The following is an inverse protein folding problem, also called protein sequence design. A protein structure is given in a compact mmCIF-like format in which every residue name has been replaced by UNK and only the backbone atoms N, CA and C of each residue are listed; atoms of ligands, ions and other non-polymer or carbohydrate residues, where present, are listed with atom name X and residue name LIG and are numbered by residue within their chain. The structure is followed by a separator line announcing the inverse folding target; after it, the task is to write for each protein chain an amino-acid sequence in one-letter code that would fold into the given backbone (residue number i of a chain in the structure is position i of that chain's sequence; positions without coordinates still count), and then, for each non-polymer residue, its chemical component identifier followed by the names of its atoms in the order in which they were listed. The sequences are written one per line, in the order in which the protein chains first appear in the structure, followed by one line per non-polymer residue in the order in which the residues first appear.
data_IF_325000182124
#
_entry.id   IF_325000182124
#
_cell.length_a   1.000
_cell.length_b   1.000
_cell.length_c   1.000
_cell.angle_alpha   90.00
_cell.angle_beta   90.00
_cell.angle_gamma   90.00
#
_symmetry.space_group_name_H-M   'P 1'
#
loop_
_entity.id
_entity.type
_entity.pdbx_description
1 polymer ?
#
# COMPACT_ATOMS: atom_id res chain seq x y z
N UNK A 1 -18.81 -34.00 11.73
CA UNK A 1 -17.85 -33.57 11.50
C UNK A 1 -17.68 -32.10 11.62
N UNK A 2 -16.94 -31.80 12.54
CA UNK A 2 -16.71 -29.93 12.05
C UNK A 2 -15.49 -29.70 10.98
N UNK A 3 -16.08 -29.51 10.07
CA UNK A 3 -14.72 -28.67 9.32
C UNK A 3 -14.40 -27.17 9.59
N UNK A 4 -13.40 -27.42 10.44
CA UNK A 4 -13.08 -26.34 10.55
C UNK A 4 -12.52 -24.86 9.35
N UNK A 5 -13.73 -24.27 9.26
CA UNK A 5 -13.88 -23.38 8.20
C UNK A 5 -12.96 -21.86 8.63
N UNK A 6 -12.30 -21.40 8.28
CA UNK A 6 -11.55 -19.98 8.57
C UNK A 6 -11.58 -19.25 7.83
N UNK A 7 -12.27 -17.54 7.84
CA UNK A 7 -11.87 -16.93 6.95
C UNK A 7 -11.22 -15.71 7.52
N UNK A 8 -10.05 -14.98 6.05
CA UNK A 8 -9.24 -13.92 6.35
C UNK A 8 -9.74 -12.71 5.50
N UNK A 9 -9.99 -11.43 6.18
CA UNK A 9 -10.48 -10.55 5.28
C UNK A 9 -8.93 -9.41 5.32
N UNK A 10 -8.54 -9.13 3.64
CA UNK A 10 -7.85 -7.89 3.71
C UNK A 10 -8.44 -6.63 3.33
N UNK A 11 -8.27 -5.31 4.06
CA UNK A 11 -8.28 -4.22 3.26
C UNK A 11 -7.50 -3.83 2.46
N UNK A 12 -6.82 -3.48 1.62
CA UNK A 12 -6.09 -2.91 1.01
C UNK A 12 -6.48 -1.23 0.47
N UNK A 13 -5.34 -0.39 0.58
CA UNK A 13 -5.08 0.40 0.01
C UNK A 13 -4.12 1.05 -0.94
N UNK A 14 -4.01 1.23 -2.21
CA UNK A 14 -2.74 1.84 -3.04
C UNK A 14 -2.78 3.19 -3.14
N UNK A 15 -1.82 4.33 -3.69
CA UNK A 15 -1.78 5.05 -4.40
C UNK A 15 -2.46 6.46 -3.77
N UNK A 16 -2.11 6.29 -2.42
CA UNK A 16 -3.13 7.34 -1.42
C UNK A 16 -2.47 9.05 -2.22
N UNK A 17 -1.32 8.75 -2.40
CA UNK A 17 -0.94 10.01 -2.61
C UNK A 17 -0.98 11.45 -1.50
N UNK A 18 -0.59 11.19 0.00
CA UNK A 18 -0.90 11.87 0.87
C UNK A 18 -2.83 11.99 1.30
N UNK A 19 -3.59 11.59 0.72
CA UNK A 19 -4.79 12.27 0.74
C UNK A 19 -5.43 11.73 2.25
N UNK A 20 -5.00 12.63 3.25
CA UNK A 20 -5.14 12.20 4.61
C UNK A 20 -6.92 12.82 4.85
N UNK A 21 -7.46 13.34 4.23
CA UNK A 21 -8.74 13.71 4.17
C UNK A 21 -10.00 13.02 4.35
N UNK A 22 -9.09 11.81 3.27
CA UNK A 22 -10.51 10.38 3.80
C UNK A 22 -10.10 9.66 4.47
N UNK A 23 -9.27 9.93 5.35
CA UNK A 23 -8.62 8.83 6.38
C UNK A 23 -9.56 8.45 7.30
N UNK A 24 -10.64 9.48 8.09
CA UNK A 24 -11.83 9.41 8.46
C UNK A 24 -13.04 8.31 7.54
N UNK A 25 -13.19 8.33 6.36
CA UNK A 25 -13.67 7.84 6.12
C UNK A 25 -13.51 6.24 6.25
N UNK A 26 -12.29 5.92 5.40
CA UNK A 26 -11.32 4.87 5.11
C UNK A 26 -11.10 4.24 6.98
N UNK A 27 -11.43 4.75 8.13
CA UNK A 27 -11.31 4.62 9.86
C UNK A 27 -13.17 4.10 9.58
N UNK A 28 -13.83 4.66 8.95
CA UNK A 28 -15.41 4.35 9.15
C UNK A 28 -15.84 2.48 8.35
N UNK A 29 -14.81 2.66 7.25
CA UNK A 29 -15.30 1.34 6.75
C UNK A 29 -14.25 0.48 7.55
N UNK A 30 -13.36 0.70 7.37
CA UNK A 30 -11.85 -0.48 8.40
C UNK A 30 -13.21 -1.14 9.75
N UNK A 31 -14.09 -0.23 10.67
CA UNK A 31 -14.31 -0.56 11.77
C UNK A 31 -15.67 -1.21 10.89
N UNK A 32 -16.37 -1.10 10.22
CA UNK A 32 -17.05 -1.59 9.99
C UNK A 32 -17.14 -3.20 9.07
N UNK A 33 -15.77 -3.66 8.66
CA UNK A 33 -15.36 -4.29 8.64
C UNK A 33 -14.88 -5.37 9.45
N UNK A 34 -14.44 -4.68 10.27
CA UNK A 34 -13.95 -5.51 11.80
C UNK A 34 -15.33 -5.87 12.35
N UNK A 35 -16.12 -4.95 12.48
CA UNK A 35 -17.31 -5.66 12.86
C UNK A 35 -18.42 -6.65 12.55
N UNK A 36 -17.99 -6.79 10.77
CA UNK A 36 -18.76 -8.07 10.16
C UNK A 36 -17.76 -9.44 10.12
N UNK A 37 -16.80 -9.20 10.03
CA UNK A 37 -15.47 -10.42 9.83
C UNK A 37 -14.50 -10.33 11.06
N UNK A 38 -14.17 -11.93 11.79
CA UNK A 38 -13.05 -11.46 13.26
C UNK A 38 -11.20 -11.42 12.67
N UNK A 39 -11.26 -12.05 11.30
CA UNK A 39 -9.96 -11.84 10.83
C UNK A 39 -9.82 -10.85 9.85
N UNK A 40 -9.62 -9.16 10.05
CA UNK A 40 -9.22 -8.40 9.41
C UNK A 40 -7.56 -7.86 9.40
N UNK A 41 -7.37 -8.16 8.09
CA UNK A 41 -6.15 -7.35 8.03
C UNK A 41 -5.74 -5.94 7.05
N UNK A 42 -5.07 -5.26 7.37
CA UNK A 42 -4.92 -3.59 6.54
C UNK A 42 -3.80 -3.56 5.99
N UNK A 43 -3.39 -3.41 4.83
CA UNK A 43 -2.27 -3.83 4.47
C UNK A 43 -2.29 -2.76 2.83
N UNK A 44 -0.93 -2.06 2.27
CA UNK A 44 -1.13 -0.97 1.57
C UNK A 44 0.24 -1.03 0.51
N UNK A 45 -0.13 -0.55 -0.79
CA UNK A 45 0.14 -1.03 -1.78
C UNK A 45 1.10 0.53 -2.14
N UNK A 46 1.76 1.13 -1.26
CA UNK A 46 2.57 1.75 -2.53
C UNK A 46 2.12 3.12 -2.71
N UNK A 47 3.04 3.99 -3.04
CA UNK A 47 2.55 5.46 -3.37
C UNK A 47 1.69 6.68 -1.83
N UNK A 48 2.03 5.92 -0.71
CA UNK A 48 1.77 7.15 0.12
C UNK A 48 1.64 8.47 0.02
N UNK A 49 3.00 9.13 -0.12
CA UNK A 49 3.39 10.34 -0.22
C UNK A 49 3.17 11.08 -1.53
N UNK A 50 3.21 12.20 -1.59
CA UNK A 50 3.42 13.17 -2.83
C UNK A 50 2.03 13.38 -3.49
N UNK A 51 1.71 14.70 -3.20
CA UNK A 51 -0.08 14.95 -3.69
C UNK A 51 -1.05 15.66 -3.23
N UNK A 52 -0.03 16.00 -1.58
CA UNK A 52 -0.87 16.62 -1.11
C UNK A 52 0.09 17.54 0.07
N UNK A 53 -0.42 18.80 -0.14
CA UNK A 53 0.74 19.88 1.01
C UNK A 53 0.85 19.60 2.57
N UNK A 54 -0.15 19.46 3.54
CA UNK A 54 -0.55 18.78 4.22
C UNK A 54 0.63 17.24 4.96
N UNK A 55 0.66 16.54 3.52
CA UNK A 55 2.21 15.84 3.99
C UNK A 55 3.16 16.03 3.51
N UNK A 56 2.88 17.02 2.15
CA UNK A 56 4.54 17.13 1.56
C UNK A 56 5.49 18.37 2.02
N UNK A 57 4.52 19.35 2.58
CA UNK A 57 4.97 20.42 3.44
C UNK A 57 4.96 20.43 4.91
N UNK A 58 4.14 19.48 5.49
CA UNK A 58 4.96 19.12 6.74
C UNK A 58 5.70 19.20 7.58
N UNK A 59 6.11 19.77 8.57
CA UNK A 59 7.83 19.90 9.28
C UNK A 59 8.04 18.48 9.60
N UNK A 60 7.79 17.46 9.56
CA UNK A 60 7.97 16.91 9.20
C UNK A 60 7.26 15.74 8.17
N UNK A 61 8.09 15.76 6.89
CA UNK A 61 7.49 14.79 5.51
C UNK A 61 6.93 14.19 6.16
N UNK A 62 5.73 13.36 5.40
CA UNK A 62 5.13 12.56 5.20
C UNK A 62 4.99 11.77 6.68
N UNK A 63 4.91 12.19 7.91
CA UNK A 63 4.36 11.76 9.07
C UNK A 63 3.01 11.79 9.46
N UNK A 64 1.95 12.76 8.92
CA UNK A 64 0.99 12.69 8.95
C UNK A 64 -0.01 11.76 8.24
N UNK A 65 0.53 11.14 7.82
CA UNK A 65 -0.12 9.66 6.71
C UNK A 65 0.69 8.39 7.49
N UNK A 66 1.81 8.55 8.05
CA UNK A 66 2.46 6.84 8.68
C UNK A 66 1.20 7.31 10.12
N UNK A 67 1.53 8.46 10.73
CA UNK A 67 1.21 8.80 12.05
C UNK A 67 -0.99 7.69 11.93
N UNK A 68 -1.13 8.18 10.66
CA UNK A 68 -2.92 8.08 10.64
C UNK A 68 -2.86 6.77 9.92
N UNK A 69 -1.64 5.97 9.92
CA UNK A 69 -1.64 4.52 9.00
C UNK A 69 -1.32 3.77 10.27
N UNK A 70 -0.30 4.22 11.29
CA UNK A 70 -0.46 3.42 12.69
C UNK A 70 -1.56 3.66 13.61
N UNK A 71 -2.67 4.66 13.69
CA UNK A 71 -3.96 4.27 14.25
C UNK A 71 -5.08 3.51 13.53
N UNK A 72 -5.04 3.32 12.24
CA UNK A 72 -5.96 2.56 11.81
C UNK A 72 -5.32 1.08 11.38
N UNK A 73 -4.16 0.84 12.29
CA UNK A 73 -3.72 -0.52 12.43
C UNK A 73 -3.21 -1.42 11.00
N UNK A 74 -2.51 -0.73 10.43
CA UNK A 74 -2.10 -1.18 9.44
C UNK A 74 -0.57 -2.25 9.68
N UNK A 75 -1.05 -3.08 8.77
CA UNK A 75 0.29 -4.70 9.31
C UNK A 75 1.70 -4.88 8.11
N UNK A 76 0.93 -4.47 7.20
CA UNK A 76 2.41 -4.15 6.25
C UNK A 76 1.90 -3.13 4.66
N UNK A 77 3.34 -2.59 4.28
CA UNK A 77 3.43 -1.95 3.22
C UNK A 77 4.61 -2.14 2.32
N UNK A 78 4.16 -1.87 1.33
CA UNK A 78 5.67 -1.93 0.09
C UNK A 78 6.12 -0.50 -0.13
N UNK A 79 7.31 0.01 -0.66
CA UNK A 79 7.33 0.59 -1.58
C UNK A 79 6.99 0.90 -2.74
N UNK A 80 6.37 2.25 -3.01
CA UNK A 80 6.16 2.50 -4.62
C UNK A 80 7.43 4.00 -4.56
N UNK A 81 7.24 4.29 -5.91
CA UNK A 81 8.21 4.99 -6.80
C UNK A 81 7.99 6.62 -5.53
N UNK A 82 7.26 7.23 -5.35
CA UNK A 82 7.30 7.96 -4.38
C UNK A 82 7.27 8.27 -3.26
N UNK A 83 7.53 7.39 -2.57
CA UNK A 83 8.02 7.07 -1.35
C UNK A 83 9.71 7.54 -1.56
N UNK A 84 10.47 7.50 -2.31
CA UNK A 84 11.76 8.22 -2.45
C UNK A 84 11.56 9.82 -2.79
N UNK A 85 10.57 10.47 -2.33
CA UNK A 85 10.43 11.92 -3.05
C UNK A 85 11.00 12.83 -2.26
N UNK A 86 10.74 12.21 -0.87
CA UNK A 86 11.53 13.20 0.31
C UNK A 86 12.77 12.91 0.49
N UNK A 87 13.36 11.89 -0.50
CA UNK A 87 15.23 11.72 0.11
C UNK A 87 14.62 10.65 1.08
N UNK A 88 16.10 9.58 1.26
CA UNK A 88 16.50 8.80 1.97
C UNK A 88 16.36 8.82 3.35
N UNK A 89 16.89 10.08 3.95
CA UNK A 89 16.78 10.60 5.32
C UNK A 89 15.63 10.32 5.68
N UNK A 90 14.40 11.04 4.84
CA UNK A 90 13.03 10.96 5.28
C UNK A 90 12.66 9.95 5.18
N UNK A 91 12.54 9.18 4.03
CA UNK A 91 12.29 7.72 4.03
C UNK A 91 12.32 7.13 4.88
N UNK A 92 13.52 6.38 5.73
CA UNK A 92 14.26 5.94 6.82
C UNK A 92 13.63 6.29 7.64
N UNK A 93 13.14 7.89 7.89
CA UNK A 93 12.55 8.24 9.39
C UNK A 93 11.18 7.80 9.28
N UNK A 94 10.25 7.74 8.18
CA UNK A 94 8.84 7.48 8.44
C UNK A 94 9.00 6.23 7.99
N UNK A 95 9.86 4.89 7.85
CA UNK A 95 9.63 3.72 8.33
C UNK A 95 10.09 3.41 9.41
N UNK A 96 10.81 3.84 10.45
CA UNK A 96 11.16 3.94 11.58
C UNK A 96 9.74 4.45 12.51
N UNK A 97 9.20 5.02 11.78
CA UNK A 97 7.68 5.71 12.62
C UNK A 97 6.70 4.91 12.50
N UNK A 98 6.47 4.00 11.09
CA UNK A 98 5.64 3.28 11.19
C UNK A 98 5.57 1.69 11.96
N UNK A 99 4.67 1.69 12.32
CA UNK A 99 3.95 0.45 13.28
C UNK A 99 4.11 -0.98 13.10
N UNK A 100 4.17 -0.46 11.31
CA UNK A 100 4.57 -2.05 10.94
C UNK A 100 5.32 -1.95 9.82
N UNK A 101 5.81 -3.31 9.24
CA UNK A 101 7.32 -3.32 8.49
C UNK A 101 6.47 -2.75 6.79
N UNK A 102 7.90 -2.51 6.29
CA UNK A 102 7.73 -1.75 5.11
C UNK A 102 8.75 -2.91 4.37
N UNK A 103 8.31 -3.67 2.64
CA UNK A 103 8.79 -4.80 2.15
C UNK A 103 9.33 -4.20 0.88
N UNK A 104 10.66 -5.00 -0.08
CA UNK A 104 10.37 -4.38 -0.81
C UNK A 104 11.68 -5.79 -1.47
N UNK A 105 11.20 -6.10 -2.01
CA UNK A 105 12.25 -7.32 -2.94
C UNK A 105 13.07 -7.46 -3.91
N UNK A 106 13.03 -6.17 -4.62
CA UNK A 106 13.87 -5.64 -5.53
C UNK A 106 14.79 -4.71 -5.29
N UNK A 107 14.94 -4.42 -4.11
CA UNK A 107 15.71 -3.17 -3.59
C UNK A 107 17.33 -3.60 -2.99
N UNK A 108 18.38 -2.78 -3.11
CA UNK A 108 19.56 -2.95 -2.71
C UNK A 108 19.68 -1.79 -2.10
N UNK A 109 19.83 -1.50 -1.11
CA UNK A 109 19.66 -0.17 -0.26
C UNK A 109 20.83 0.08 0.91
N UNK A 110 21.90 -1.01 1.01
CA UNK A 110 23.29 -1.30 1.95
C UNK A 110 23.74 -0.12 1.49
N UNK A 111 24.04 0.40 0.71
CA UNK A 111 25.06 1.19 0.37
C UNK A 111 24.91 3.03 0.74
N UNK A 112 23.11 2.76 0.81
CA UNK A 112 22.64 4.60 0.85
C UNK A 112 22.57 4.60 2.33
N UNK A 113 21.56 5.76 2.24
CA UNK A 113 21.64 6.01 4.04
C UNK A 113 19.89 5.53 4.33
N UNK A 114 19.71 4.42 3.53
CA UNK A 114 18.28 3.99 4.15
C UNK A 114 19.03 2.60 4.38
N UNK A 115 18.01 2.36 5.54
CA UNK A 115 18.51 0.56 5.78
C UNK A 115 17.94 -0.56 5.09
N UNK A 116 18.33 -1.41 5.07
CA UNK A 116 18.10 -2.64 4.92
C UNK A 116 16.50 -2.79 5.13
N UNK A 117 16.09 -2.77 4.04
CA UNK A 117 14.19 -3.03 3.40
C UNK A 117 14.03 -4.54 3.68
N UNK A 118 12.90 -5.35 4.00
CA UNK A 118 12.96 -6.85 4.03
C UNK A 118 12.32 -7.02 2.62
N UNK A 119 12.57 -7.71 2.35
CA UNK A 119 12.05 -8.64 0.87
C UNK A 119 10.78 -9.07 0.83
N UNK A 120 10.35 -9.71 2.32
CA UNK A 120 9.00 -10.01 2.33
C UNK A 120 8.31 -9.90 3.80
N UNK A 121 7.28 -10.26 4.00
CA UNK A 121 6.61 -10.57 5.78
C UNK A 121 5.58 -11.30 5.30
N UNK A 122 5.34 -12.35 6.91
CA UNK A 122 4.87 -13.18 6.70
C UNK A 122 3.99 -13.12 8.90
N UNK A 123 2.38 -12.40 8.13
CA UNK A 123 1.24 -12.58 9.30
C UNK A 123 0.82 -13.92 9.73
N UNK A 124 0.88 -14.23 10.97
CA UNK A 124 0.21 -15.34 11.24
C UNK A 124 -0.99 -14.54 11.74
N UNK A 125 -2.26 -14.89 11.11
CA UNK A 125 -3.54 -14.34 12.25
C UNK A 125 -4.60 -15.83 11.65
N UNK A 126 -5.26 -16.25 13.13
CA UNK A 126 -6.08 -17.61 13.23
C UNK A 126 -5.54 -18.81 12.89
N UNK A 127 -4.20 -18.65 13.11
CA UNK A 127 -3.65 -19.84 12.96
C UNK A 127 -2.97 -20.63 11.14
N UNK A 128 -3.10 -19.24 10.51
CA UNK A 128 -3.57 -19.11 9.05
C UNK A 128 -1.77 -18.22 8.76
N UNK A 129 -0.72 -18.53 7.99
CA UNK A 129 0.30 -17.95 7.63
C UNK A 129 0.09 -17.24 6.22
N UNK A 130 -0.21 -16.10 6.45
CA UNK A 130 -0.26 -15.36 5.21
C UNK A 130 1.57 -14.22 4.47
N UNK A 131 1.97 -14.91 3.93
CA UNK A 131 3.65 -14.43 3.08
C UNK A 131 3.22 -13.41 2.04
N UNK A 132 3.67 -12.10 1.93
CA UNK A 132 3.51 -11.31 1.50
C UNK A 132 5.13 -10.50 1.04
N UNK A 133 5.25 -10.91 -0.28
CA UNK A 133 6.63 -11.02 -0.98
C UNK A 133 6.21 -9.25 -2.37
N UNK A 134 7.08 -8.34 -2.01
CA UNK A 134 6.96 -7.06 -2.61
C UNK A 134 7.83 -6.73 -3.72
N UNK A 135 7.55 -6.24 -4.80
CA UNK A 135 8.01 -5.71 -6.30
C UNK A 135 7.67 -3.86 -6.11
N UNK A 136 8.93 -3.35 -6.49
CA UNK A 136 8.55 -1.88 -7.01
C UNK A 136 9.02 -1.92 -8.54
N UNK A 137 8.24 -1.55 -9.26
CA UNK A 137 8.67 -1.14 -10.93
C UNK A 137 9.90 -0.81 -10.88
N UNK A 138 10.67 -1.05 -12.60
CA UNK A 138 11.87 0.00 -12.73
C UNK A 138 11.28 0.27 -13.99
N UNK A 139 12.14 1.40 -14.69
CA UNK A 139 11.84 1.69 -15.78
C UNK A 139 13.04 1.11 -16.64
N UNK A 140 13.33 1.69 -18.00
CA UNK A 140 14.46 1.18 -19.00
C UNK A 140 15.90 1.62 -18.06
N UNK A 141 16.28 3.06 -16.88
CA UNK A 141 16.92 2.90 -16.75
C UNK A 141 17.15 2.13 -15.30
N UNK A 142 16.51 0.94 -15.43
CA UNK A 142 16.60 0.34 -14.19
C UNK A 142 16.31 0.83 -12.48
N UNK A 143 15.74 2.07 -12.67
CA UNK A 143 15.38 2.60 -11.38
C UNK A 143 13.74 3.07 -11.31
N UNK A 144 13.21 3.03 -10.26
CA UNK A 144 11.41 3.88 -9.98
C UNK A 144 11.24 5.10 -10.44
N UNK A 145 10.43 5.19 -11.24
CA UNK A 145 9.94 6.54 -11.57
C UNK A 145 10.33 7.38 -10.17
N UNK A 146 11.12 8.19 -10.07
CA UNK A 146 11.69 9.20 -9.58
C UNK A 146 12.80 10.07 -9.39
N UNK A 147 13.20 10.79 -8.93
CA UNK A 147 13.98 11.97 -9.00
C UNK A 147 15.56 11.04 -8.58
N UNK A 148 16.42 10.68 -9.69
CA UNK A 148 17.55 9.51 -9.56
C UNK A 148 18.47 9.62 -8.46
N UNK A 149 18.58 11.80 -8.06
CA UNK A 149 19.38 11.98 -7.07
C UNK A 149 18.99 11.36 -5.57
N UNK A 150 17.75 11.09 -5.30
CA UNK A 150 17.11 10.87 -4.19
C UNK A 150 17.76 9.27 -4.11
N UNK A 151 18.15 8.68 -5.22
CA UNK A 151 18.60 6.93 -5.26
C UNK A 151 20.03 7.36 -4.99
N UNK A 152 20.77 7.97 -4.50
CA UNK A 152 22.19 7.68 -4.24
C UNK A 152 22.46 6.65 -3.43
N UNK A 153 23.40 5.39 -4.12
CA UNK A 153 24.40 4.37 -3.31
C UNK A 153 22.77 3.39 -3.46
N UNK A 154 21.68 3.47 -4.47
CA UNK A 154 20.58 2.75 -3.98
C UNK A 154 20.35 1.86 -5.57
N UNK A 155 20.38 0.64 -5.49
CA UNK A 155 20.51 -0.19 -6.95
C UNK A 155 18.97 -0.76 -6.69
N UNK A 156 18.10 -1.54 -7.59
CA UNK A 156 17.11 -1.89 -7.73
C UNK A 156 17.35 -3.33 -9.24
N UNK A 157 16.95 -4.44 -8.71
CA UNK A 157 16.89 -5.36 -9.52
C UNK A 157 15.54 -5.42 -10.42
N UNK A 158 15.54 -5.85 -12.01
CA UNK A 158 14.07 -6.15 -12.36
C UNK A 158 13.45 -7.29 -11.24
N UNK A 159 12.22 -6.89 -11.09
CA UNK A 159 11.48 -7.66 -10.54
C UNK A 159 11.08 -9.05 -10.97
N UNK A 160 11.12 -9.63 -12.59
CA UNK A 160 11.34 -10.66 -12.93
C UNK A 160 12.81 -11.58 -12.35
N UNK A 161 13.59 -10.99 -12.16
CA UNK A 161 15.32 -11.36 -11.77
C UNK A 161 14.98 -12.37 -9.87
N UNK A 162 14.15 -11.38 -9.42
CA UNK A 162 14.32 -11.80 -8.16
C UNK A 162 13.20 -13.05 -7.99
N UNK A 163 12.28 -13.47 -9.50
CA UNK A 163 11.06 -14.64 -8.73
C UNK A 163 11.26 -15.90 -8.05
N UNK A 164 12.74 -16.19 -9.25
CA UNK A 164 13.42 -17.54 -8.35
C UNK A 164 13.37 -17.85 -7.06
N UNK A 165 14.12 -16.50 -6.75
CA UNK A 165 14.49 -16.38 -5.69
C UNK A 165 13.22 -16.40 -4.19
N UNK A 166 12.72 -16.29 -4.41
CA UNK A 166 11.23 -16.40 -3.45
C UNK A 166 10.10 -16.58 -3.87
N UNK A 167 10.13 -17.97 -4.79
CA UNK A 167 9.59 -19.11 -5.05
C UNK A 167 9.18 -20.11 -3.78
N UNK A 168 10.24 -20.30 -3.32
CA UNK A 168 10.03 -21.18 -1.93
C UNK A 168 9.44 -20.60 -1.29
N UNK A 169 9.32 -19.16 -1.05
CA UNK A 169 8.17 -18.22 0.36
C UNK A 169 7.01 -19.70 0.65
N UNK A 170 6.60 -19.83 -0.56
CA UNK A 170 4.95 -20.47 -0.54
C UNK A 170 4.97 -22.22 -0.08
N UNK A 171 6.20 -22.34 0.34
CA UNK A 171 6.25 -23.67 2.00
C UNK A 171 6.17 -23.31 3.03
N UNK A 172 6.26 -21.94 3.17
CA UNK A 172 6.29 -21.21 4.74
C UNK A 172 5.23 -20.66 4.90
N UNK A 173 3.95 -20.35 4.21
CA UNK A 173 2.62 -20.40 4.09
C UNK A 173 1.68 -20.38 3.76
N UNK A 174 0.52 -20.35 3.82
CA UNK A 174 -0.83 -21.22 3.52
C UNK A 174 -1.50 -20.31 2.60
N UNK A 175 -1.24 -19.25 2.42
CA UNK A 175 -1.35 -17.91 1.10
C UNK A 175 0.10 -17.19 1.19
N UNK A 176 0.10 -17.01 -0.36
CA UNK A 176 1.20 -16.30 -0.88
C UNK A 176 0.61 -14.90 -1.52
N UNK A 177 0.69 -13.98 -1.17
CA UNK A 177 0.22 -12.78 -1.81
C UNK A 177 1.56 -11.87 -2.04
N UNK A 178 1.12 -11.49 -3.32
CA UNK A 178 2.25 -10.18 -3.74
C UNK A 178 1.60 -8.86 -3.32
N UNK A 179 2.41 -8.18 -2.73
CA UNK A 179 1.61 -6.67 -2.66
C UNK A 179 2.75 -6.29 -3.10
N UNK A 180 2.06 -5.29 -4.45
CA UNK A 180 3.25 -5.08 -5.40
C UNK A 180 2.91 -3.37 -5.70
N UNK A 181 3.95 -2.83 -6.49
CA UNK A 181 3.88 -1.65 -6.71
C UNK A 181 4.51 -1.73 -8.09
N UNK A 182 3.48 -2.23 -9.57
CA UNK A 182 4.17 -2.87 -10.66
C UNK A 182 3.51 -1.77 -11.78
N UNK A 183 1.73 -1.58 -11.49
CA UNK A 183 0.85 -1.72 -12.73
C UNK A 183 0.59 -3.04 -12.85
N UNK A 184 -0.67 -3.32 -12.99
CA UNK A 184 -1.83 -3.95 -13.52
C UNK A 184 -0.63 -4.81 -14.59
N UNK A 185 -0.31 -4.40 -15.92
CA UNK A 185 0.20 -5.51 -16.55
C UNK A 185 1.49 -5.70 -16.26
N UNK A 186 2.56 -5.67 -15.48
CA UNK A 186 3.54 -5.90 -14.51
C UNK A 186 2.97 -7.38 -13.97
N UNK A 187 1.54 -6.76 -13.21
CA UNK A 187 1.29 -7.50 -12.21
C UNK A 187 0.67 -9.19 -12.79
N UNK A 188 0.19 -8.70 -14.20
CA UNK A 188 -0.29 -10.33 -15.11
C UNK A 188 0.94 -10.55 -15.23
N UNK A 189 2.41 -9.88 -15.94
CA UNK A 189 3.34 -10.70 -15.96
C UNK A 189 3.70 -11.48 -14.67
N UNK A 190 3.79 -11.07 -13.78
CA UNK A 190 4.40 -11.73 -12.53
C UNK A 190 3.46 -12.78 -12.26
N UNK A 191 1.97 -12.86 -12.33
CA UNK A 191 1.21 -14.02 -12.26
C UNK A 191 1.40 -15.23 -13.11
N UNK A 192 1.96 -14.41 -14.44
CA UNK A 192 2.41 -16.04 -15.34
C UNK A 192 3.58 -16.53 -15.00
N UNK A 193 4.58 -14.97 -14.77
CA UNK A 193 6.12 -16.04 -14.26
C UNK A 193 6.45 -16.57 -12.30
N UNK A 194 4.89 -16.19 -11.79
CA UNK A 194 5.57 -16.85 -10.38
C UNK A 194 4.20 -17.16 -9.95
N UNK A 195 3.57 -18.28 -10.29
CA UNK A 195 2.38 -19.15 -10.31
C UNK A 195 2.12 -19.91 -8.81
N UNK A 196 2.99 -19.14 -8.35
CA UNK A 196 3.42 -19.94 -6.43
C UNK A 196 2.25 -19.02 -6.22
N UNK A 197 2.41 -17.70 -6.27
CA UNK A 197 0.80 -16.53 -6.47
C UNK A 197 -0.45 -16.93 -6.13
N UNK A 198 -0.88 -16.90 -4.80
CA UNK A 198 -2.62 -16.89 -4.75
C UNK A 198 -3.52 -15.28 -5.68
N UNK A 199 -3.01 -14.64 -4.87
CA UNK A 199 -2.97 -13.13 -4.98
C UNK A 199 -2.40 -11.66 -5.30
N UNK A 200 -2.48 -11.26 -6.16
CA UNK A 200 -1.80 -9.93 -6.17
C UNK A 200 -2.45 -8.72 -5.75
N UNK A 201 -2.10 -8.08 -4.63
CA UNK A 201 -2.79 -6.82 -4.60
C UNK A 201 -1.70 -5.61 -5.14
N UNK A 202 -2.23 -4.64 -6.02
CA UNK A 202 -1.20 -3.97 -6.72
C UNK A 202 -1.29 -2.45 -6.79
N UNK A 203 -0.29 -1.92 -7.21
CA UNK A 203 -0.37 0.06 -7.07
C UNK A 203 0.17 0.43 -8.56
N UNK A 204 0.27 1.90 -8.72
CA UNK A 204 1.05 2.36 -9.62
C UNK A 204 0.50 2.67 -10.48
N UNK A 205 -0.49 1.90 -11.05
CA UNK A 205 -1.05 2.87 -12.37
C UNK A 205 -2.63 3.28 -12.07
N UNK A 206 -3.05 3.54 -10.97
CA UNK A 206 -4.36 4.11 -10.51
C UNK A 206 -5.16 3.37 -11.14
N UNK A 207 -5.04 1.99 -11.30
CA UNK A 207 -6.07 1.41 -11.88
C UNK A 207 -7.42 0.95 -11.12
N UNK A 208 -8.47 1.46 -11.39
CA UNK A 208 -9.67 0.80 -10.67
C UNK A 208 -9.97 -0.54 -11.26
N UNK A 209 -10.04 -1.51 -10.37
CA UNK A 209 -10.36 -3.49 -10.80
C UNK A 209 -11.66 -3.11 -9.82
N UNK A 210 -12.73 -3.05 -10.67
CA UNK A 210 -14.17 -3.39 -9.37
C UNK A 210 -13.70 -4.89 -9.18
N UNK A 211 -13.67 -5.54 -9.80
CA UNK A 211 -13.82 -7.20 -9.46
C UNK A 211 -12.10 -7.52 -9.77
N UNK A 212 -11.77 -8.71 -9.21
CA UNK A 212 -10.44 -9.34 -9.13
C UNK A 212 -10.11 -9.48 -11.29
N UNK A 213 -9.21 -9.07 -11.69
CA UNK A 213 -8.13 -9.62 -13.05
C UNK A 213 -7.95 -11.14 -12.40
N UNK A 214 -8.28 -12.11 -13.45
CA UNK A 214 -8.03 -13.46 -12.98
C UNK A 214 -6.35 -13.89 -14.28
N UNK A 215 -5.10 -14.39 -13.84
CA UNK A 215 -3.93 -14.53 -14.68
C UNK A 215 -3.47 -15.90 -14.16
N UNK A 216 -3.38 -16.92 -14.81
CA UNK A 216 -2.46 -18.32 -14.46
C UNK A 216 -3.04 -18.34 -13.16
N UNK A 217 -4.61 -18.71 -12.92
CA UNK A 217 -4.74 -19.01 -11.80
C UNK A 217 -4.19 -17.88 -10.67
N UNK A 218 -3.91 -16.95 -10.75
CA UNK A 218 -3.76 -15.65 -9.93
C UNK A 218 -4.40 -14.49 -10.17
N UNK A 219 -5.67 -14.18 -8.79
CA UNK A 219 -5.98 -13.05 -8.90
C UNK A 219 -5.71 -11.57 -8.86
N UNK A 220 -5.90 -10.89 -9.47
CA UNK A 220 -5.11 -9.31 -9.36
C UNK A 220 -5.81 -8.60 -8.78
N UNK A 221 -6.02 -7.62 -8.13
CA UNK A 221 -7.15 -6.58 -7.76
C UNK A 221 -5.97 -5.19 -7.40
N UNK A 222 -6.35 -3.68 -7.88
CA UNK A 222 -5.96 -2.71 -7.79
C UNK A 222 -6.95 -1.72 -7.62
N UNK A 223 -6.95 -0.87 -6.54
CA UNK A 223 -7.98 0.22 -6.36
C UNK A 223 -7.66 1.53 -6.33
N UNK A 224 -7.72 2.00 -7.38
CA UNK A 224 -7.82 3.36 -8.22
C UNK A 224 -6.72 4.22 -7.62
N UNK A 225 -6.90 5.24 -6.68
CA UNK A 225 -5.96 6.17 -6.00
C UNK A 225 -6.93 6.91 -4.89
N UNK A 226 -5.80 7.98 -4.69
CA UNK A 226 -6.38 8.95 -3.56
C UNK A 226 -7.63 8.41 -2.50
N UNK A 227 -7.22 7.11 -1.97
CA UNK A 227 -8.38 6.43 -1.08
C UNK A 227 -10.04 7.00 -1.68
N UNK A 228 -10.66 7.20 -2.97
CA UNK A 228 -11.98 6.86 -3.29
C UNK A 228 -12.22 5.81 -3.15
N UNK A 229 -11.68 5.03 -3.31
CA UNK A 229 -11.81 3.39 -2.61
C UNK A 229 -10.52 2.33 -2.00
N UNK A 230 -11.71 1.72 -1.33
CA UNK A 230 -10.91 0.33 -0.51
C UNK A 230 -10.43 -0.97 -1.31
N UNK A 231 -9.79 -1.56 -1.44
CA UNK A 231 -9.75 -3.01 -2.10
C UNK A 231 -10.35 -4.07 -0.68
N UNK A 232 -10.86 -4.89 -0.91
CA UNK A 232 -11.82 -6.01 -0.13
C UNK A 232 -11.14 -7.27 -0.71
N UNK A 233 -10.45 -7.81 -0.14
CA UNK A 233 -10.09 -9.79 -0.31
C UNK A 233 -10.45 -10.37 0.58
N UNK A 234 -11.51 -11.55 0.31
CA UNK A 234 -11.77 -12.36 1.45
C UNK A 234 -11.10 -14.00 0.82
N UNK A 235 -10.70 -14.59 1.91
CA UNK A 235 -9.75 -15.87 1.90
C UNK A 235 -10.93 -16.53 2.62
N UNK A 236 -11.35 -18.14 2.23
CA UNK A 236 -11.85 -18.59 2.81
C UNK A 236 -11.06 -20.13 3.39
N UNK A 237 -10.62 -20.51 4.00
CA UNK A 237 -9.67 -21.82 4.10
C UNK A 237 -10.59 -23.15 5.01
N UNK A 238 -10.81 -24.24 4.48
CA UNK A 238 -11.08 -25.62 5.26
C UNK A 238 -9.92 -26.20 5.40
N UNK A 239 -9.79 -26.65 6.69
CA UNK A 239 -8.90 -27.60 7.32
C UNK A 239 -7.12 -27.02 6.63
N UNK A 240 -7.03 -26.05 7.23
CA UNK A 240 -5.97 -25.20 6.56
C UNK A 240 -5.28 -24.85 5.26
N UNK A 241 -6.38 -24.95 3.85
CA UNK A 241 -6.01 -25.03 2.84
C UNK A 241 -6.98 -23.74 2.33
N UNK A 242 -6.72 -23.09 1.68
CA UNK A 242 -7.23 -21.86 0.72
C UNK A 242 -8.37 -22.27 -0.08
N UNK A 243 -9.52 -22.09 -0.06
CA UNK A 243 -10.47 -22.87 -0.99
C UNK A 243 -11.74 -22.07 -1.50
N UNK A 244 -11.43 -20.54 -1.25
CA UNK A 244 -11.99 -19.71 -1.86
C UNK A 244 -11.07 -18.41 -1.90
N UNK A 245 -11.16 -17.42 -2.75
CA UNK A 245 -10.42 -16.20 -3.29
C UNK A 245 -10.99 -14.96 -3.75
N UNK A 246 -12.05 -14.02 -3.33
CA UNK A 246 -12.28 -13.08 -3.97
C UNK A 246 -11.85 -12.02 -3.73
N UNK A 247 -11.60 -10.28 -4.78
CA UNK A 247 -11.54 -9.07 -4.51
C UNK A 247 -12.43 -8.43 -5.04
N UNK A 248 -12.77 -6.85 -4.25
CA UNK A 248 -12.97 -5.99 -4.98
C UNK A 248 -13.16 -4.71 -4.48
N UNK A 249 -13.18 -3.72 -5.10
CA UNK A 249 -13.36 -2.39 -5.17
C UNK A 249 -14.26 -1.79 -4.59
N UNK A 250 -14.20 -1.31 -2.89
CA UNK A 250 -15.63 -0.96 -2.21
C UNK A 250 -15.59 0.94 -2.22
N UNK A 251 -16.05 1.27 -2.84
CA UNK A 251 -16.40 2.65 -2.55
C UNK A 251 -16.70 3.21 -1.37
N UNK A 252 -15.62 4.12 -0.88
CA UNK A 252 -15.41 5.01 0.35
C UNK A 252 -15.69 6.08 0.25
N UNK A 253 -15.35 7.21 -0.88
CA UNK A 253 -15.77 8.23 -1.19
C UNK A 253 -17.15 8.87 -0.65
N UNK A 254 -18.04 8.14 -0.83
CA UNK A 254 -19.48 8.40 -0.20
C UNK A 254 -19.96 8.42 1.02
N UNK A 255 -18.89 7.80 1.76
CA UNK A 255 -18.88 7.64 3.34
C UNK A 255 -19.59 8.88 3.96
N UNK A 256 -20.31 9.29 4.75
CA UNK A 256 -20.60 10.61 4.74
C UNK A 256 -20.44 10.57 6.73
N UNK A 257 -20.85 9.25 7.40
CA UNK A 257 -20.81 9.46 8.63
C UNK A 257 -18.90 8.61 9.20
N UNK A 258 -18.24 9.94 9.36
CA UNK A 258 -16.38 10.06 9.45
C UNK A 258 -16.54 8.84 11.29
N UNK A 259 -15.35 8.97 10.83
CA UNK A 259 -14.74 8.41 12.16
C UNK A 259 -14.21 9.85 13.25
N UNK A 260 -14.75 10.21 14.06
CA UNK A 260 -14.60 11.12 14.63
C UNK A 260 -13.01 11.38 15.51
N UNK A 261 -12.93 10.52 16.50
CA UNK A 261 -11.49 10.21 16.29
C UNK A 261 -10.10 10.60 15.01
N UNK A 262 -10.34 9.96 14.23
CA UNK A 262 -9.70 10.46 13.01
C UNK A 262 -9.63 11.44 12.37
N UNK A 263 -10.96 12.37 12.10
CA UNK A 263 -11.42 13.59 11.57
C UNK A 263 -10.57 14.38 12.87
N UNK A 264 -10.58 14.12 13.84
CA UNK A 264 -9.80 15.08 15.11
C UNK A 264 -8.15 15.08 14.54
N UNK A 265 -7.64 14.46 14.48
CA UNK A 265 -6.36 13.86 14.20
C UNK A 265 -6.34 14.50 12.61
N UNK A 266 -6.84 14.33 11.51
CA UNK A 266 -7.02 15.12 10.35
C UNK A 266 -7.03 16.43 10.60
N UNK A 267 -7.71 16.95 11.29
CA UNK A 267 -7.87 19.03 11.57
C UNK A 267 -6.76 19.21 11.83
N UNK A 268 -6.23 18.31 13.21
CA UNK A 268 -4.66 18.67 13.60
C UNK A 268 -3.83 19.15 12.43
N UNK A 269 -3.50 17.76 12.06
CA UNK A 269 -2.15 17.74 11.01
C UNK A 269 -2.48 18.97 9.77
N UNK A 270 -3.91 19.39 9.32
CA UNK A 270 -4.03 20.32 8.76
C UNK A 270 -3.98 21.93 9.06
N UNK A 271 -4.60 21.92 10.46
CA UNK A 271 -4.01 23.26 10.89
C UNK A 271 -2.83 23.90 11.46
N UNK A 272 -1.97 22.89 11.11
CA UNK A 272 -0.80 23.37 11.25
C UNK A 272 -0.34 25.08 11.55
N UNK A 273 0.64 25.77 12.08
CA UNK A 273 0.97 27.00 11.79
C UNK A 273 1.91 27.27 10.45
N UNK A 274 2.56 25.91 9.64
CA UNK A 274 3.13 26.45 8.22
C UNK A 274 2.24 26.36 7.57
N UNK A 275 0.43 26.09 7.63
CA UNK A 275 -0.62 26.06 6.43
C UNK A 275 -1.24 26.98 6.78
N UNK A 276 -1.30 28.15 7.95
CA UNK A 276 -2.04 29.53 8.02
C UNK A 276 -1.18 30.66 7.71
N UNK A 277 -0.49 30.45 7.37
CA UNK A 277 0.93 31.94 7.27
C UNK A 277 0.40 32.31 5.49
N UNK A 278 -0.18 33.80 5.24
CA UNK A 278 -0.40 34.51 4.08
C UNK A 278 0.73 34.39 3.03
N UNK A 279 1.42 34.05 2.35
CA UNK A 279 1.94 34.56 1.93
C UNK A 279 1.89 35.62 0.44
N UNK A 280 0.61 35.28 0.27
CA UNK A 280 0.19 36.91 -0.83
C UNK A 280 -1.33 36.56 -0.87
N UNK A 281 -2.19 37.78 -1.36
CA UNK A 281 -3.52 37.37 -1.53
C UNK A 281 -3.60 38.00 -3.25
N UNK A 282 -4.37 37.15 -3.40
CA UNK A 282 -4.54 37.77 -5.39
C UNK A 282 -5.92 37.98 -5.51
N UNK A 283 -5.77 38.50 -6.68
CA UNK A 283 -7.36 39.21 -6.49
C UNK A 283 -8.04 38.63 -8.13
N UNK A 284 -7.65 38.00 -8.25
CA UNK A 284 -7.57 36.85 -9.77
C UNK A 284 -8.00 35.13 -9.28
N UNK A 285 -9.20 34.94 -9.47
CA UNK A 285 -8.87 33.08 -9.29
C UNK A 285 -7.66 32.65 -9.77
N UNK A 286 -7.16 31.73 -9.26
CA UNK A 286 -6.36 30.85 -9.49
C UNK A 286 -6.83 29.68 -10.50
N UNK A 287 -6.47 29.82 -12.17
CA UNK A 287 -6.87 28.56 -12.95
C UNK A 287 -5.72 27.53 -13.03
N UNK A 288 -6.49 26.49 -11.89
CA UNK A 288 -5.91 24.56 -12.05
C UNK A 288 -5.70 24.06 -13.73
N UNK A 289 -4.07 24.22 -13.82
CA UNK A 289 -3.69 23.81 -15.18
C UNK A 289 -3.75 22.49 -14.77
N UNK A 290 -4.76 21.69 -15.41
CA UNK A 290 -4.73 20.03 -15.69
C UNK A 290 -3.43 19.96 -16.35
N UNK A 291 -2.32 19.10 -15.74
CA UNK A 291 -1.03 19.01 -16.30
C UNK A 291 -1.64 17.35 -17.55
N UNK A 292 -1.81 17.31 -18.64
CA UNK A 292 -2.34 16.30 -18.87
C UNK A 292 -0.39 15.06 -19.09
#
# INVERSE_FOLDING_TARGET
QNTEEKEIVIISTNDIHGRIEQFSKLATFVKRIKEEHPNVILVDAGDRFTGNPYVDHAKEKGFPIISLMNDLGYEVGTLGNHEFDFGQKILRARINDATFPIICANINSSRGELDSIPPYHIIEKDGIKLGFISFVQTETDQIPSTNPERLKDITFDHYLDKVEDYKPLKRQCDVLIGLTHLGVDKDSILATQMPELDIIIGGHTHTLLETSKEINNVIIGQTGLKLQYAGLTILKFTKGKLTERSYQSCLIDTITRVDSCITRKVNYFMEQPEFKEVIGISSLPFKSQERH
#
